data_IF_941081755320
#
_entry.id   IF_941081755320
#
_cell.length_a   1.000
_cell.length_b   1.000
_cell.length_c   1.000
_cell.angle_alpha   90.00
_cell.angle_beta   90.00
_cell.angle_gamma   90.00
#
_symmetry.space_group_name_H-M   'P 1'
#
loop_
_entity.id
_entity.type
_entity.pdbx_description
1 polymer ?
#
# COMPACT_ATOMS: atom_id res chain seq x y z
N UNK A 1 -10.68 5.11 -19.27
CA UNK A 1 -9.34 4.91 -19.88
C UNK A 1 -8.86 3.31 -19.38
N UNK A 2 -8.88 1.43 -20.13
CA UNK A 2 -8.62 0.84 -19.74
C UNK A 2 -6.98 -0.19 -19.34
N UNK A 3 -6.95 -0.38 -18.40
CA UNK A 3 -5.49 -0.73 -17.49
C UNK A 3 -4.75 -1.94 -18.65
N UNK A 4 -4.08 -1.84 -18.85
CA UNK A 4 -3.49 -2.32 -19.38
C UNK A 4 -2.86 -3.65 -18.99
N UNK A 5 -2.75 -4.92 -19.93
CA UNK A 5 -3.06 -6.32 -19.45
C UNK A 5 -1.37 -6.56 -18.59
N UNK A 6 -1.71 -7.32 -17.76
CA UNK A 6 -0.22 -8.02 -17.16
C UNK A 6 0.78 -7.78 -18.16
N UNK A 7 1.27 -8.60 -19.30
CA UNK A 7 2.03 -8.74 -19.80
C UNK A 7 2.45 -7.11 -20.22
N UNK A 8 1.46 -6.71 -21.18
CA UNK A 8 1.84 -5.05 -21.83
C UNK A 8 2.57 -4.24 -20.96
N UNK A 9 2.09 -4.65 -19.66
CA UNK A 9 2.42 -3.62 -18.61
C UNK A 9 3.78 -4.21 -17.99
N UNK A 10 4.22 -5.75 -17.86
CA UNK A 10 5.43 -6.17 -17.81
C UNK A 10 6.39 -5.71 -18.76
N UNK A 11 6.26 -5.43 -19.71
CA UNK A 11 7.25 -4.98 -21.43
C UNK A 11 7.47 -3.68 -21.46
N UNK A 12 6.51 -2.67 -21.22
CA UNK A 12 6.23 -0.90 -21.06
C UNK A 12 7.24 -0.69 -19.97
N UNK A 13 7.41 -2.02 -18.80
CA UNK A 13 8.16 -1.88 -17.61
C UNK A 13 9.77 -2.27 -17.97
N UNK A 14 9.75 -3.40 -18.15
CA UNK A 14 10.75 -3.67 -19.06
C UNK A 14 11.93 -2.67 -19.67
N UNK A 15 11.15 -2.00 -20.54
CA UNK A 15 11.33 -1.24 -21.70
C UNK A 15 11.71 -0.06 -21.06
N UNK A 16 11.44 0.69 -20.10
CA UNK A 16 11.59 2.19 -19.24
C UNK A 16 12.89 1.58 -18.58
N UNK A 17 13.41 0.38 -17.89
CA UNK A 17 14.53 0.20 -17.14
C UNK A 17 15.34 0.04 -18.15
N UNK A 18 14.98 -0.72 -19.29
CA UNK A 18 16.21 -1.19 -20.32
C UNK A 18 17.09 0.22 -20.78
N UNK A 19 16.25 1.43 -20.89
CA UNK A 19 16.41 2.91 -21.25
C UNK A 19 16.94 3.39 -20.37
N UNK A 20 16.79 2.92 -19.10
CA UNK A 20 17.39 3.89 -18.03
C UNK A 20 16.83 4.99 -16.99
N UNK A 21 15.39 4.43 -17.49
CA UNK A 21 14.33 5.70 -17.44
C UNK A 21 14.03 5.60 -16.24
N UNK A 22 14.22 4.82 -15.40
CA UNK A 22 13.70 4.69 -13.73
C UNK A 22 14.80 3.82 -13.18
N UNK A 23 16.09 4.16 -13.63
CA UNK A 23 16.97 2.76 -12.69
C UNK A 23 17.95 4.21 -12.06
N UNK A 24 18.77 3.71 -11.23
CA UNK A 24 19.62 4.71 -10.10
C UNK A 24 19.47 4.93 -9.00
N UNK A 25 19.72 6.37 -8.44
CA UNK A 25 19.61 6.53 -7.33
C UNK A 25 19.42 8.60 -7.49
N UNK A 26 17.89 8.50 -7.13
CA UNK A 26 17.26 9.78 -7.17
C UNK A 26 17.61 10.48 -5.87
N UNK A 27 17.84 10.31 -4.96
CA UNK A 27 18.32 10.77 -3.64
C UNK A 27 19.11 11.93 -4.01
N UNK A 28 19.69 11.97 -5.15
CA UNK A 28 20.69 12.97 -5.43
C UNK A 28 20.55 14.53 -5.47
N UNK A 29 19.07 14.40 -5.83
CA UNK A 29 18.47 15.46 -5.94
C UNK A 29 17.55 16.38 -5.18
N UNK A 30 17.39 17.70 -5.06
CA UNK A 30 16.50 18.30 -3.82
C UNK A 30 14.97 17.96 -4.13
N UNK A 31 14.56 18.08 -2.84
CA UNK A 31 13.18 17.86 -2.96
C UNK A 31 12.30 17.98 -3.95
N UNK A 32 12.15 19.22 -4.78
CA UNK A 32 11.76 19.62 -5.65
C UNK A 32 12.30 19.33 -7.05
N UNK A 33 13.39 18.36 -7.32
CA UNK A 33 13.85 17.67 -8.50
C UNK A 33 13.17 16.79 -8.46
N UNK A 34 12.70 15.79 -6.93
CA UNK A 34 11.82 14.61 -7.15
C UNK A 34 10.35 14.80 -7.44
N UNK A 35 9.70 15.97 -7.23
CA UNK A 35 8.65 16.38 -7.31
C UNK A 35 8.21 16.35 -8.59
N UNK A 36 9.52 17.04 -9.74
CA UNK A 36 9.46 17.20 -11.36
C UNK A 36 9.65 15.50 -11.93
N UNK A 37 10.24 14.83 -11.24
CA UNK A 37 10.37 13.39 -11.85
C UNK A 37 9.37 12.65 -12.25
N UNK A 38 9.00 12.67 -13.99
CA UNK A 38 8.19 12.49 -14.57
C UNK A 38 7.89 10.41 -14.18
N UNK A 39 8.40 9.98 -13.74
CA UNK A 39 8.23 8.81 -13.24
C UNK A 39 8.46 8.58 -11.83
N UNK A 40 8.44 9.46 -11.00
CA UNK A 40 8.14 9.32 -9.49
C UNK A 40 6.83 10.16 -8.75
N UNK A 41 6.06 10.95 -9.71
CA UNK A 41 4.82 11.58 -9.24
C UNK A 41 4.03 11.31 -9.98
N UNK A 42 2.55 11.36 -9.54
CA UNK A 42 1.78 10.89 -10.23
C UNK A 42 1.15 11.47 -11.95
N UNK A 43 1.86 13.04 -11.93
CA UNK A 43 1.48 14.01 -13.15
C UNK A 43 1.92 12.91 -14.65
N UNK A 44 3.10 12.68 -14.51
CA UNK A 44 4.02 11.96 -15.83
C UNK A 44 3.68 10.50 -16.10
N UNK A 45 3.11 9.53 -14.94
CA UNK A 45 3.20 8.12 -14.79
C UNK A 45 2.90 7.51 -16.23
N UNK A 46 3.67 6.53 -16.82
CA UNK A 46 3.15 6.46 -18.08
C UNK A 46 1.90 5.43 -17.66
N UNK A 47 1.61 4.68 -16.46
CA UNK A 47 0.57 4.21 -16.36
C UNK A 47 -0.89 4.53 -15.46
N UNK A 48 -0.23 6.20 -15.68
CA UNK A 48 -1.63 7.45 -14.87
C UNK A 48 -1.13 7.11 -13.68
N UNK A 49 -1.96 6.17 -12.88
CA UNK A 49 -2.42 5.88 -11.38
C UNK A 49 -1.45 5.13 -11.05
N UNK A 50 -0.77 4.11 -11.75
CA UNK A 50 0.54 3.27 -11.01
C UNK A 50 1.92 3.53 -11.04
N UNK A 51 2.66 4.28 -10.23
CA UNK A 51 3.93 4.50 -10.27
C UNK A 51 4.97 3.14 -10.30
N UNK A 52 5.65 3.05 -11.32
CA UNK A 52 6.52 2.16 -11.25
C UNK A 52 7.01 1.62 -10.10
N UNK A 53 7.65 2.47 -9.53
CA UNK A 53 8.47 2.51 -7.99
C UNK A 53 8.20 2.60 -7.16
N UNK A 54 6.29 2.01 -7.27
CA UNK A 54 5.77 1.47 -6.15
C UNK A 54 5.81 -0.53 -5.92
N UNK A 55 6.65 -0.56 -7.05
CA UNK A 55 6.41 -2.22 -7.14
C UNK A 55 6.79 -2.92 -5.41
N UNK A 56 6.07 -3.58 -4.80
CA UNK A 56 6.10 -4.19 -3.54
C UNK A 56 7.09 -4.73 -3.55
N UNK A 57 7.64 -5.90 -4.47
CA UNK A 57 9.05 -6.21 -4.80
C UNK A 57 10.50 -5.21 -4.39
N UNK A 58 10.18 -4.02 -5.04
CA UNK A 58 11.56 -3.28 -4.49
C UNK A 58 11.21 -3.03 -3.47
N UNK A 59 9.97 -2.15 -2.91
CA UNK A 59 9.95 -2.18 -1.34
C UNK A 59 10.36 -3.03 -0.86
N UNK A 60 10.63 -4.60 -0.71
CA UNK A 60 11.07 -5.45 0.05
C UNK A 60 12.59 -5.79 0.06
N UNK A 61 13.05 -4.79 -1.25
CA UNK A 61 14.89 -4.77 -0.98
C UNK A 61 15.20 -3.74 -1.46
N UNK A 62 14.89 -2.48 -0.87
CA UNK A 62 15.04 -1.71 -0.70
C UNK A 62 16.13 -1.38 0.29
N UNK A 63 17.18 -0.44 0.14
CA UNK A 63 18.34 -0.64 1.14
C UNK A 63 17.74 1.19 1.34
N UNK A 64 17.58 2.06 0.77
CA UNK A 64 17.54 3.37 1.00
C UNK A 64 16.76 3.43 -0.08
N UNK A 65 16.02 4.77 0.11
CA UNK A 65 14.66 5.26 -0.37
C UNK A 65 15.36 6.25 -1.77
N UNK A 66 14.39 5.86 -2.59
CA UNK A 66 14.57 6.44 -4.07
C UNK A 66 15.53 5.83 -5.03
N UNK A 67 16.21 4.62 -4.38
CA UNK A 67 17.27 4.01 -5.01
C UNK A 67 16.91 2.70 -5.60
N UNK A 68 16.40 2.50 -6.98
CA UNK A 68 16.04 1.73 -7.62
C UNK A 68 17.06 0.65 -8.65
N UNK A 69 17.38 -0.70 -8.13
CA UNK A 69 18.51 -1.26 -9.16
C UNK A 69 17.39 -1.80 -10.74
N UNK A 70 18.76 -2.00 -11.13
CA UNK A 70 18.19 -2.53 -12.71
C UNK A 70 17.76 -4.08 -12.71
N UNK A 71 18.10 -5.05 -11.88
CA UNK A 71 17.68 -5.97 -11.13
C UNK A 71 17.56 -6.08 -10.06
N UNK A 72 16.34 -6.77 -9.77
CA UNK A 72 15.55 -7.09 -8.58
C UNK A 72 15.85 -8.36 -8.01
N UNK A 73 16.53 -8.09 -6.54
CA UNK A 73 16.98 -9.24 -6.12
C UNK A 73 15.57 -10.30 -5.60
N UNK A 74 15.01 -10.87 -6.66
CA UNK A 74 13.96 -11.72 -5.68
C UNK A 74 14.50 -12.52 -4.46
N UNK A 75 15.09 -13.46 -4.43
CA UNK A 75 15.50 -14.20 -3.04
C UNK A 75 15.47 -13.13 -1.91
N UNK A 76 16.16 -11.96 -1.63
CA UNK A 76 16.13 -10.81 -0.54
C UNK A 76 15.14 -10.45 -0.67
N UNK A 77 14.17 -9.87 -1.71
CA UNK A 77 12.54 -9.58 -1.56
C UNK A 77 11.75 -10.57 -0.60
N UNK A 78 11.86 -12.30 -1.17
CA UNK A 78 11.54 -13.15 -0.52
C UNK A 78 11.42 -13.75 1.15
N UNK A 79 12.79 -12.92 1.21
CA UNK A 79 13.40 -13.57 2.81
C UNK A 79 12.61 -12.04 3.13
N UNK A 80 12.89 -10.84 2.62
CA UNK A 80 12.35 -9.74 3.47
C UNK A 80 10.63 -9.90 3.37
N UNK A 81 10.46 -10.75 2.62
CA UNK A 81 8.57 -10.89 2.97
C UNK A 81 8.07 -11.84 4.03
N UNK A 82 8.79 -12.94 4.28
CA UNK A 82 9.03 -13.66 4.78
C UNK A 82 9.69 -12.90 6.81
N UNK A 83 9.77 -12.27 6.28
CA UNK A 83 10.63 -11.34 7.99
C UNK A 83 9.57 -10.65 8.46
N UNK A 84 8.82 -10.43 7.21
CA UNK A 84 7.59 -8.86 7.87
C UNK A 84 6.61 -9.35 8.78
N UNK A 85 6.88 -8.56 9.68
CA UNK A 85 6.27 -8.57 11.25
C UNK A 85 4.95 -8.36 11.09
N UNK A 86 4.19 -7.44 10.19
CA UNK A 86 2.83 -6.88 10.21
C UNK A 86 2.92 -6.49 8.99
N UNK A 87 1.76 -6.70 8.38
CA UNK A 87 0.74 -6.62 6.80
C UNK A 87 -0.96 -6.12 7.03
N UNK A 88 -0.83 -4.64 6.64
CA UNK A 88 -1.77 -3.88 6.83
C UNK A 88 -2.89 -3.80 5.22
N UNK A 89 -4.41 -4.26 5.92
CA UNK A 89 -5.40 -4.16 4.45
C UNK A 89 -5.86 -2.94 4.30
N UNK A 90 -5.74 -2.46 3.05
CA UNK A 90 -6.19 -0.71 2.84
C UNK A 90 -8.18 -0.60 2.94
N UNK A 91 -8.55 -1.90 2.40
CA UNK A 91 -10.46 -2.19 3.04
C UNK A 91 -10.56 -2.26 4.29
N UNK A 92 -9.63 -2.57 5.06
CA UNK A 92 -9.83 -2.68 6.30
C UNK A 92 -8.84 -1.93 7.53
N UNK A 93 -8.38 -0.57 6.85
CA UNK A 93 -7.32 0.68 7.31
C UNK A 93 -7.48 0.48 8.71
N UNK A 94 -8.81 0.67 9.10
CA UNK A 94 -9.07 1.01 10.81
C UNK A 94 -8.63 -0.19 11.16
N UNK A 95 -9.50 -1.04 10.93
CA UNK A 95 -9.48 -2.48 11.35
C UNK A 95 -7.36 -2.99 11.73
N UNK A 96 -7.41 -2.50 10.27
CA UNK A 96 -5.31 -2.90 10.73
C UNK A 96 -4.49 -2.21 11.54
N UNK A 97 -4.95 -0.72 11.87
CA UNK A 97 -5.03 0.04 12.56
C UNK A 97 -4.31 -0.34 13.92
N UNK A 98 -5.83 -0.89 14.10
CA UNK A 98 -6.10 -1.96 15.41
C UNK A 98 -5.17 -2.89 16.06
N UNK A 99 -5.30 -4.12 15.11
CA UNK A 99 -3.76 -4.60 15.08
C UNK A 99 -2.79 -4.33 15.07
N UNK A 100 -2.35 -3.21 14.78
CA UNK A 100 -0.87 -2.69 14.67
C UNK A 100 -0.61 -2.37 15.91
N UNK A 101 -1.88 -1.74 16.51
CA UNK A 101 -1.49 -0.85 18.08
C UNK A 101 -1.50 -1.74 18.85
N UNK A 102 -2.34 -3.03 18.74
CA UNK A 102 -2.75 -4.13 19.99
C UNK A 102 -0.99 -4.95 19.53
N UNK A 103 -0.23 -4.73 18.80
CA UNK A 103 0.86 -5.76 18.12
C UNK A 103 2.43 -4.99 19.15
N UNK A 104 1.97 -3.58 18.61
CA UNK A 104 3.18 -3.06 19.02
C UNK A 104 3.14 -2.42 20.62
N UNK A 105 1.84 -1.67 20.75
CA UNK A 105 1.80 -1.17 22.05
C UNK A 105 1.23 -1.71 23.53
N UNK A 106 0.62 -3.19 23.09
CA UNK A 106 -0.49 -3.78 23.87
C UNK A 106 -1.46 -3.77 24.35
N UNK A 107 -1.70 -2.32 23.58
CA UNK A 107 -3.44 -1.76 24.09
C UNK A 107 -4.15 -0.97 22.95
N UNK A 108 -4.93 -1.16 22.68
CA UNK A 108 -6.16 -0.34 21.66
C UNK A 108 -6.48 0.80 22.20
N UNK A 109 -6.23 2.24 21.03
CA UNK A 109 -6.95 3.29 21.13
C UNK A 109 -8.39 3.27 21.35
N UNK A 110 -9.14 4.06 21.75
CA UNK A 110 -10.40 4.17 22.26
C UNK A 110 -11.67 4.13 20.63
N UNK A 111 -11.41 4.99 19.38
CA UNK A 111 -10.65 4.36 18.14
C UNK A 111 -10.90 2.79 17.67
N UNK A 112 -10.47 1.71 18.34
CA UNK A 112 -10.45 0.52 18.04
C UNK A 112 -11.88 -0.65 18.68
N UNK A 113 -12.19 0.24 19.67
CA UNK A 113 -13.71 -0.11 20.16
C UNK A 113 -14.81 -0.42 19.18
N UNK A 114 -14.58 -1.46 18.99
CA UNK A 114 -16.06 -1.55 18.32
C UNK A 114 -17.31 -2.27 18.75
N UNK A 115 -16.87 -2.45 20.24
CA UNK A 115 -18.03 -2.85 20.92
C UNK A 115 -19.23 -0.94 21.17
N UNK A 116 -18.43 -0.40 21.07
CA UNK A 116 -18.84 1.61 21.65
C UNK A 116 -19.00 1.80 19.98
N UNK A 117 -19.90 2.52 19.28
CA UNK A 117 -20.26 2.59 18.49
C UNK A 117 -19.65 4.30 18.27
N UNK A 118 -19.90 5.20 19.21
CA UNK A 118 -19.32 6.46 19.55
C UNK A 118 -17.80 6.08 19.19
N UNK A 119 -16.90 5.44 20.02
CA UNK A 119 -15.54 5.24 20.00
C UNK A 119 -14.98 5.10 18.69
N UNK A 120 -15.68 4.27 18.56
CA UNK A 120 -15.38 3.37 16.85
C UNK A 120 -15.69 4.63 16.21
N UNK A 121 -16.95 5.44 16.20
CA UNK A 121 -17.04 6.31 14.97
C UNK A 121 -15.55 7.72 14.90
N UNK A 122 -15.16 7.69 15.96
CA UNK A 122 -14.02 8.69 15.78
C UNK A 122 -12.66 8.92 15.11
N UNK A 123 -12.56 7.44 14.99
CA UNK A 123 -11.44 7.37 14.12
C UNK A 123 -12.01 7.63 12.41
N UNK A 124 -11.21 9.04 11.25
CA UNK A 124 -11.50 9.57 10.52
C UNK A 124 -10.39 9.29 9.53
N UNK A 125 -11.15 8.56 8.35
CA UNK A 125 -10.83 8.16 7.37
C UNK A 125 -10.66 9.36 6.54
N UNK A 126 -9.26 10.10 6.37
CA UNK A 126 -9.08 10.90 5.26
C UNK A 126 -8.98 10.74 3.68
N UNK A 127 -8.70 9.26 3.12
CA UNK A 127 -9.42 8.70 2.06
C UNK A 127 -10.79 8.82 1.51
N UNK A 128 -11.81 9.76 1.86
CA UNK A 128 -13.47 9.30 1.49
C UNK A 128 -13.16 8.54 0.55
N UNK A 129 -14.11 7.66 0.64
CA UNK A 129 -13.87 7.15 -1.43
C UNK A 129 -14.77 7.54 -2.47
N UNK A 130 -14.36 8.69 -3.04
CA UNK A 130 -14.99 8.92 -4.15
C UNK A 130 -15.10 8.08 -5.31
N UNK A 131 -15.75 6.91 -4.84
CA UNK A 131 -16.05 5.72 -6.10
C UNK A 131 -17.72 5.72 -5.11
N UNK A 132 -18.10 6.15 -4.22
CA UNK A 132 -19.59 6.35 -3.90
C UNK A 132 -20.59 7.03 -5.03
N UNK A 133 -20.46 6.64 -6.04
CA UNK A 133 -21.51 6.90 -6.59
C UNK A 133 -22.71 6.15 -7.11
N UNK A 134 -23.63 6.19 -6.08
CA UNK A 134 -25.07 5.49 -5.65
C UNK A 134 -25.41 4.18 -5.84
N UNK A 135 -24.95 3.11 -4.26
CA UNK A 135 -25.79 2.26 -4.32
C UNK A 135 -25.99 1.86 -3.26
N UNK A 136 -26.61 2.19 -2.36
CA UNK A 136 -27.52 1.50 -1.06
C UNK A 136 -26.58 1.05 0.15
N UNK A 137 -27.50 1.84 1.36
CA UNK A 137 -27.18 1.53 2.80
C UNK A 137 -27.05 -0.14 3.01
N UNK A 138 -25.76 -0.36 2.94
CA UNK A 138 -25.92 -2.13 3.91
C UNK A 138 -25.32 -2.15 5.01
N UNK A 139 -25.81 -1.20 6.04
CA UNK A 139 -25.09 -1.72 7.31
C UNK A 139 -26.32 -1.99 7.81
N UNK A 140 -26.61 -3.54 7.56
CA UNK A 140 -27.20 -4.87 8.61
C UNK A 140 -26.81 -5.52 7.72
N UNK A 141 -26.27 -6.51 8.77
CA UNK A 141 -25.85 -7.78 8.79
C UNK A 141 -24.53 -8.58 8.21
N UNK A 142 -23.33 -8.25 9.34
CA UNK A 142 -22.33 -9.41 9.65
C UNK A 142 -22.59 -10.07 10.76
N UNK A 143 -22.62 -11.43 10.10
CA UNK A 143 -23.05 -12.49 11.27
C UNK A 143 -22.15 -12.81 12.26
N UNK A 144 -22.05 -13.10 13.68
CA UNK A 144 -21.37 -13.43 14.70
C UNK A 144 -20.70 -14.20 14.70
N UNK A 145 -20.42 -15.03 13.13
CA UNK A 145 -19.06 -15.99 13.04
C UNK A 145 -17.82 -16.00 12.88
N UNK A 146 -17.41 -14.77 13.15
CA UNK A 146 -15.89 -14.20 12.86
C UNK A 146 -15.61 -13.63 14.27
N UNK A 147 -16.04 -13.79 15.44
CA UNK A 147 -15.95 -13.42 16.62
C UNK A 147 -15.19 -14.83 17.63
N UNK A 148 -15.15 -15.88 16.82
CA UNK A 148 -15.00 -17.32 17.75
C UNK A 148 -13.41 -17.82 17.02
N UNK A 149 -12.66 -16.91 16.01
CA UNK A 149 -11.51 -17.06 15.24
C UNK A 149 -10.70 -16.69 16.21
N UNK A 150 -10.62 -15.43 17.35
CA UNK A 150 -9.94 -15.16 17.73
C UNK A 150 -9.00 -15.20 19.46
N UNK A 151 -9.89 -16.50 19.56
CA UNK A 151 -9.79 -17.23 21.39
C UNK A 151 -9.26 -18.45 20.76
N UNK A 152 -8.31 -18.39 19.83
CA UNK A 152 -7.17 -19.81 19.85
C UNK A 152 -5.68 -19.27 18.94
N UNK A 153 -5.47 -18.37 19.25
CA UNK A 153 -3.92 -18.26 18.90
C UNK A 153 -3.02 -17.67 19.67
#
# INVERSE_FOLDING_TARGET
TKMPSLPDWLAAWADLQARGAVVGDFSAGGHDQLRNQKYVTFTALPYKCYNPANLQTQHLTCDRPFRYPAQVDVDKALRNMRSTWFVGITEAYQESLCLFHAKVQGTLPAFCNCADQAEWSTFKQTHTSRHASAAGDRNASRSPALLAAADTL
#
